data_IF_545254136781
#
_entry.id   IF_545254136781
#
_cell.length_a   1.000
_cell.length_b   1.000
_cell.length_c   1.000
_cell.angle_alpha   90.00
_cell.angle_beta   90.00
_cell.angle_gamma   90.00
#
_symmetry.space_group_name_H-M   'P 1'
#
loop_
_entity.id
_entity.type
_entity.pdbx_description
1 polymer ?
#
# COMPACT_ATOMS: atom_id res chain seq x y z
N UNK A 1 -16.29 4.52 7.37
CA UNK A 1 -15.40 3.70 7.18
C UNK A 1 -15.92 2.48 7.41
N UNK A 2 -15.48 1.58 6.47
CA UNK A 2 -16.05 -0.17 6.25
C UNK A 2 -14.82 -0.94 6.66
N UNK A 3 -14.90 -1.70 6.65
CA UNK A 3 -14.02 -2.97 6.60
C UNK A 3 -12.63 -2.69 5.48
N UNK A 4 -11.40 -2.26 6.08
CA UNK A 4 -10.46 -2.60 5.50
C UNK A 4 -9.36 -3.41 5.56
N UNK A 5 -8.39 -3.71 4.78
CA UNK A 5 -7.12 -4.52 5.34
C UNK A 5 -5.82 -4.26 4.34
N UNK A 6 -5.07 -4.30 5.05
CA UNK A 6 -3.81 -3.99 4.63
C UNK A 6 -3.63 -5.40 3.33
N UNK A 7 -3.02 -5.32 2.39
CA UNK A 7 -2.64 -6.23 1.33
C UNK A 7 -1.31 -6.91 2.09
N UNK A 8 -1.16 -8.41 2.16
CA UNK A 8 -0.20 -9.29 2.72
C UNK A 8 0.90 -9.17 1.25
N UNK A 9 0.36 -9.94 0.18
CA UNK A 9 0.98 -9.89 -1.00
C UNK A 9 0.32 -9.25 -2.17
N UNK A 10 0.50 -8.27 -3.22
CA UNK A 10 -0.31 -7.37 -3.99
C UNK A 10 -1.08 -8.32 -4.86
N UNK A 11 -1.94 -8.30 -4.71
CA UNK A 11 -3.58 -8.72 -5.28
C UNK A 11 -4.17 -7.56 -5.87
N UNK A 12 -4.21 -7.44 -7.09
CA UNK A 12 -4.96 -5.98 -7.52
C UNK A 12 -6.84 -6.27 -7.37
N UNK A 13 -6.75 -7.58 -7.11
CA UNK A 13 -8.27 -8.27 -6.91
C UNK A 13 -8.86 -8.45 -5.66
N UNK A 14 -7.95 -8.26 -4.56
CA UNK A 14 -7.89 -8.10 -3.07
C UNK A 14 -9.40 -7.66 -2.62
N UNK A 15 -10.16 -8.35 -2.47
CA UNK A 15 -11.74 -7.98 -1.18
C UNK A 15 -11.41 -8.08 0.12
N UNK A 16 -11.42 -6.81 0.70
CA UNK A 16 -11.44 -7.04 2.20
C UNK A 16 -12.31 -7.39 3.10
N UNK A 17 -13.47 -7.31 2.56
CA UNK A 17 -14.89 -7.98 2.89
C UNK A 17 -15.47 -9.17 2.59
N UNK A 18 -15.90 -10.26 2.98
CA UNK A 18 -16.37 -11.27 2.09
C UNK A 18 -17.82 -10.97 2.21
N UNK A 19 -18.68 -9.81 2.35
CA UNK A 19 -19.81 -9.90 1.78
C UNK A 19 -19.51 -9.22 0.38
N UNK A 20 -18.87 -8.86 0.19
CA UNK A 20 -18.45 -7.71 -1.52
C UNK A 20 -17.75 -9.54 -2.46
N UNK A 21 -18.90 -10.10 -2.91
CA UNK A 21 -18.42 -11.57 -3.59
C UNK A 21 -18.89 -10.66 -4.86
N UNK A 22 -18.75 -9.70 -5.27
CA UNK A 22 -19.01 -8.97 -6.60
C UNK A 22 -17.62 -8.01 -7.14
N UNK A 23 -16.76 -8.30 -5.93
CA UNK A 23 -15.78 -7.16 -5.98
C UNK A 23 -15.45 -5.97 -6.52
N UNK A 24 -17.21 -5.33 -6.24
CA UNK A 24 -17.01 -3.88 -6.19
C UNK A 24 -15.90 -3.11 -5.88
N UNK A 25 -15.25 -3.88 -4.25
CA UNK A 25 -14.57 -2.18 -3.64
C UNK A 25 -13.49 -3.34 -3.50
N UNK A 26 -12.94 -4.12 -4.60
CA UNK A 26 -11.73 -4.39 -4.59
C UNK A 26 -10.44 -3.28 -4.89
N UNK A 27 -9.10 -3.85 -4.62
CA UNK A 27 -8.54 -2.79 -4.68
C UNK A 27 -7.69 -2.16 -5.80
N UNK A 28 -8.27 -3.00 -7.12
CA UNK A 28 -8.06 -1.88 -8.15
C UNK A 28 -9.44 -1.33 -9.08
N UNK A 29 -10.36 -1.69 -8.09
CA UNK A 29 -11.67 -0.70 -8.28
C UNK A 29 -11.78 0.53 -7.05
N UNK A 30 -11.10 0.86 -6.35
CA UNK A 30 -11.08 1.86 -5.59
C UNK A 30 -11.00 3.09 -6.42
N UNK A 31 -10.35 3.73 -7.07
CA UNK A 31 -10.54 4.60 -8.00
C UNK A 31 -12.12 5.39 -8.42
N UNK A 32 -12.30 3.88 -9.15
CA UNK A 32 -13.39 4.06 -10.07
C UNK A 32 -14.82 4.01 -9.19
N UNK A 33 -15.22 3.51 -7.66
CA UNK A 33 -15.71 3.91 -6.77
C UNK A 33 -15.58 5.10 -5.63
N UNK A 34 -14.54 5.24 -5.79
CA UNK A 34 -14.04 6.83 -5.55
C UNK A 34 -15.01 7.63 -6.63
N UNK A 35 -14.49 7.85 -7.79
CA UNK A 35 -15.33 8.57 -8.63
C UNK A 35 -16.76 8.02 -8.40
N UNK A 36 -17.18 7.41 -8.06
CA UNK A 36 -19.03 7.03 -7.74
C UNK A 36 -19.18 7.32 -6.84
N UNK A 37 -18.44 7.81 -5.84
CA UNK A 37 -18.80 8.15 -4.20
C UNK A 37 -19.07 9.47 -4.57
N UNK A 38 -17.89 10.28 -5.21
CA UNK A 38 -17.86 11.84 -5.66
C UNK A 38 -19.25 12.19 -5.98
N UNK A 39 -20.00 11.53 -7.29
CA UNK A 39 -21.02 11.97 -8.08
C UNK A 39 -22.16 11.74 -6.72
N UNK A 40 -22.29 10.30 -6.47
CA UNK A 40 -23.34 10.26 -5.56
C UNK A 40 -23.24 11.58 -3.95
N UNK A 41 -22.02 12.41 -3.95
CA UNK A 41 -22.41 13.32 -2.85
C UNK A 41 -22.60 14.30 -4.03
N UNK A 42 -22.38 14.47 -4.81
CA UNK A 42 -22.77 15.47 -5.72
C UNK A 42 -24.29 15.98 -6.08
N UNK A 43 -24.67 14.41 -6.52
CA UNK A 43 -26.56 14.24 -6.62
C UNK A 43 -26.83 15.07 -5.02
N UNK A 44 -26.25 14.35 -3.96
CA UNK A 44 -26.46 14.99 -2.62
C UNK A 44 -26.88 16.65 -2.29
N UNK A 45 -26.48 17.15 -3.43
CA UNK A 45 -25.85 18.54 -3.49
C UNK A 45 -26.54 19.52 -4.31
N UNK A 46 -27.56 19.04 -5.41
CA UNK A 46 -28.07 19.71 -6.25
C UNK A 46 -29.11 20.52 -6.19
N UNK A 47 -29.30 20.46 -5.01
CA UNK A 47 -29.78 22.19 -4.63
C UNK A 47 -29.18 23.21 -4.49
N UNK A 48 -27.66 22.69 -4.02
CA UNK A 48 -27.02 23.98 -3.33
C UNK A 48 -26.07 24.17 -4.31
N UNK A 49 -25.45 23.22 -5.24
CA UNK A 49 -24.53 23.37 -5.99
C UNK A 49 -24.95 23.37 -7.51
N UNK A 50 -24.86 23.91 -8.79
CA UNK A 50 -25.15 23.76 -10.13
C UNK A 50 -24.43 22.61 -10.52
N UNK A 51 -25.46 21.89 -11.83
CA UNK A 51 -24.92 20.72 -11.61
C UNK A 51 -23.29 20.85 -12.99
N UNK A 52 -23.13 21.71 -13.27
CA UNK A 52 -22.36 22.09 -14.54
C UNK A 52 -20.77 22.67 -13.73
N UNK A 53 -21.01 23.28 -12.29
CA UNK A 53 -19.56 23.24 -11.42
C UNK A 53 -19.40 21.67 -10.70
N UNK A 54 -20.43 20.97 -10.82
CA UNK A 54 -20.33 19.43 -10.22
C UNK A 54 -19.32 18.37 -11.35
N UNK A 55 -19.65 18.82 -12.22
CA UNK A 55 -19.22 17.79 -13.68
C UNK A 55 -18.07 18.90 -14.03
N UNK A 56 -17.67 19.96 -14.06
CA UNK A 56 -16.15 20.69 -13.89
C UNK A 56 -15.14 20.03 -12.93
N UNK A 57 -15.99 20.00 -11.97
CA UNK A 57 -14.88 19.51 -10.66
C UNK A 57 -14.38 18.18 -10.83
N UNK A 58 -15.59 17.33 -11.36
CA UNK A 58 -15.07 15.80 -11.55
C UNK A 58 -14.37 15.40 -13.23
N UNK A 59 -14.43 16.70 -13.61
CA UNK A 59 -14.06 15.97 -15.27
C UNK A 59 -12.38 15.65 -14.83
N UNK A 60 -11.99 16.08 -14.51
CA UNK A 60 -10.13 15.55 -14.38
C UNK A 60 -9.99 14.68 -12.91
N UNK A 61 -10.87 14.04 -12.66
CA UNK A 61 -10.58 13.19 -11.36
C UNK A 61 -9.38 12.25 -11.29
N UNK A 62 -9.80 11.36 -12.74
CA UNK A 62 -9.30 9.87 -13.18
C UNK A 62 -7.98 10.67 -13.43
N UNK A 63 -7.63 11.57 -14.44
CA UNK A 63 -5.69 12.46 -14.36
C UNK A 63 -5.49 13.03 -12.98
N UNK A 64 -6.13 13.05 -11.79
CA UNK A 64 -5.54 13.51 -10.29
C UNK A 64 -5.26 12.53 -9.76
N UNK A 65 -6.18 11.63 -9.72
CA UNK A 65 -5.91 10.29 -9.21
C UNK A 65 -4.60 9.44 -9.58
N UNK A 66 -4.75 9.69 -11.54
CA UNK A 66 -3.14 9.03 -11.08
C UNK A 66 -1.85 9.37 -11.50
N UNK A 67 -1.99 10.92 -11.59
CA UNK A 67 -0.55 11.42 -11.74
C UNK A 67 0.01 11.50 -9.72
N UNK A 68 -0.99 11.53 -8.71
CA UNK A 68 -0.94 11.38 -8.04
C UNK A 68 -0.29 10.03 -7.14
N UNK A 69 -1.25 8.80 -8.06
CA UNK A 69 -1.20 7.58 -7.35
C UNK A 69 0.92 7.45 -8.14
N UNK A 70 1.01 7.96 -9.51
CA UNK A 70 2.42 7.44 -9.62
C UNK A 70 2.75 8.16 -8.93
N UNK A 71 3.07 9.40 -8.28
CA UNK A 71 4.21 10.66 -7.48
C UNK A 71 4.06 9.28 -6.28
N UNK A 72 3.18 9.05 -5.78
CA UNK A 72 2.88 8.20 -4.22
C UNK A 72 4.06 7.02 -3.94
N UNK A 73 3.98 6.10 -5.62
CA UNK A 73 5.16 5.21 -5.81
C UNK A 73 6.10 5.79 -6.13
N UNK A 74 6.41 6.82 -6.98
CA UNK A 74 8.15 7.33 -6.61
C UNK A 74 8.62 7.41 -5.47
N UNK A 75 7.30 8.08 -4.42
CA UNK A 75 8.03 8.62 -3.22
C UNK A 75 8.54 6.77 -2.70
N UNK A 76 7.73 5.77 -2.62
CA UNK A 76 8.18 4.53 -1.90
C UNK A 76 9.32 4.01 -2.71
N UNK A 77 9.70 4.59 -3.98
CA UNK A 77 10.29 4.25 -4.95
C UNK A 77 11.92 4.69 -4.72
N UNK A 78 11.92 5.72 -3.80
CA UNK A 78 12.74 6.92 -3.70
C UNK A 78 13.43 7.86 -4.70
N UNK A 79 12.55 8.06 -5.07
CA UNK A 79 12.31 9.05 -6.89
C UNK A 79 12.00 10.21 -6.37
N UNK A 80 13.16 11.29 -7.18
CA UNK A 80 12.35 12.88 -6.98
C UNK A 80 12.09 13.23 -8.15
N UNK A 81 12.41 12.91 -8.90
CA UNK A 81 12.33 13.58 -10.68
C UNK A 81 11.71 12.90 -11.47
N UNK A 82 10.42 13.32 -12.17
CA UNK A 82 9.35 12.78 -12.55
C UNK A 82 9.84 12.95 -14.24
N UNK A 83 9.95 11.75 -14.75
CA UNK A 83 10.65 11.14 -15.56
C UNK A 83 9.30 10.52 -16.78
N UNK A 84 9.55 10.42 -17.88
CA UNK A 84 8.91 9.45 -19.08
C UNK A 84 9.32 7.87 -18.82
N UNK A 85 8.14 7.55 -18.14
CA UNK A 85 8.61 5.84 -18.55
C UNK A 85 8.52 5.28 -16.35
N UNK A 86 8.19 6.33 -15.88
CA UNK A 86 7.87 5.94 -14.67
C UNK A 86 6.79 5.31 -14.32
N UNK A 87 5.86 5.42 -15.09
CA UNK A 87 4.43 4.13 -14.70
C UNK A 87 4.60 3.30 -15.28
N UNK A 88 5.54 3.12 -16.25
CA UNK A 88 5.73 1.25 -16.65
C UNK A 88 6.57 0.94 -15.77
N UNK A 89 7.73 1.76 -15.57
CA UNK A 89 8.85 0.90 -14.51
C UNK A 89 7.75 0.56 -13.51
N UNK A 90 6.75 1.13 -12.59
CA UNK A 90 6.11 0.99 -11.22
C UNK A 90 4.84 -0.31 -11.99
N UNK A 91 4.06 -0.04 -13.15
CA UNK A 91 3.50 -1.28 -13.39
C UNK A 91 3.84 -2.45 -13.62
N UNK A 92 5.59 -2.87 -14.12
CA UNK A 92 6.02 -3.96 -14.28
C UNK A 92 6.49 -4.34 -12.79
N UNK A 93 7.01 -3.29 -11.77
CA UNK A 93 6.81 -4.02 -10.51
C UNK A 93 5.60 -4.71 -9.46
N UNK A 94 4.81 -3.71 -10.06
CA UNK A 94 3.26 -4.40 -9.85
C UNK A 94 2.81 -5.67 -9.95
N UNK A 95 3.18 -5.62 -11.58
CA UNK A 95 2.85 -7.39 -12.07
C UNK A 95 3.94 -8.26 -11.25
N UNK A 96 4.81 -7.93 -11.35
CA UNK A 96 5.97 -8.66 -10.28
C UNK A 96 5.60 -9.26 -9.36
N UNK A 97 5.18 -8.44 -8.40
CA UNK A 97 4.85 -8.09 -7.41
C UNK A 97 3.43 -9.16 -7.10
N UNK A 98 2.73 -9.07 -7.64
CA UNK A 98 1.58 -10.11 -8.23
C UNK A 98 1.76 -11.63 -8.44
N UNK A 99 2.60 -11.77 -9.39
CA UNK A 99 3.27 -13.06 -9.63
C UNK A 99 4.00 -13.75 -8.62
N UNK A 100 5.22 -12.83 -7.80
CA UNK A 100 5.94 -13.67 -6.74
C UNK A 100 5.20 -13.61 -5.51
N UNK A 101 4.20 -12.86 -5.20
CA UNK A 101 3.45 -13.38 -3.71
C UNK A 101 3.84 -12.93 -2.97
N UNK A 102 5.10 -12.19 -2.97
CA UNK A 102 5.94 -11.10 -2.35
C UNK A 102 5.05 -10.44 -1.13
N UNK A 103 5.50 -10.51 0.11
CA UNK A 103 4.57 -9.90 0.89
C UNK A 103 5.34 -8.06 0.60
N UNK A 104 3.78 -7.28 0.26
CA UNK A 104 4.18 -5.85 0.02
C UNK A 104 4.61 -4.55 0.58
N UNK A 105 4.11 -5.17 2.11
CA UNK A 105 4.65 -4.11 2.96
C UNK A 105 6.16 -4.33 3.30
N UNK A 106 6.39 -5.28 3.10
CA UNK A 106 8.05 -6.14 3.68
C UNK A 106 8.83 -5.39 2.17
N UNK A 107 8.58 -6.24 1.04
CA UNK A 107 8.88 -5.49 -0.23
C UNK A 107 9.45 -4.23 0.05
N UNK A 108 8.09 -3.57 -0.07
CA UNK A 108 8.63 -1.81 0.00
C UNK A 108 9.62 -1.15 0.98
N UNK A 109 9.52 -1.95 2.55
CA UNK A 109 10.08 -1.12 3.80
C UNK A 109 11.76 -1.85 3.37
N UNK A 110 12.02 -3.00 2.44
CA UNK A 110 13.47 -3.42 2.39
C UNK A 110 13.95 -3.10 1.16
N UNK A 111 13.14 -2.12 0.14
CA UNK A 111 12.99 -1.83 -0.78
C UNK A 111 14.56 -0.74 -0.77
N UNK A 112 14.97 -0.07 -0.18
CA UNK A 112 15.71 0.82 0.02
C UNK A 112 16.97 0.20 -0.13
N UNK A 113 17.37 -1.31 0.62
CA UNK A 113 18.67 -1.20 0.55
C UNK A 113 19.24 -2.25 -1.22
N UNK A 114 18.40 -2.04 -2.35
CA UNK A 114 18.59 -2.18 -3.79
C UNK A 114 19.56 -1.66 -4.30
N UNK A 115 20.50 -0.78 -3.85
CA UNK A 115 21.81 -0.38 -4.40
C UNK A 115 22.93 -1.96 -3.12
N UNK A 116 22.85 -1.68 -2.16
CA UNK A 116 23.81 -2.81 -1.54
C UNK A 116 24.25 -4.40 -2.58
N UNK A 117 25.15 -5.12 -2.54
CA UNK A 117 25.52 -5.50 -3.20
C UNK A 117 25.30 -7.29 -2.84
N UNK A 118 24.64 -7.17 -1.18
CA UNK A 118 24.26 -8.32 -1.31
C UNK A 118 22.27 -8.61 -1.09
N UNK A 119 22.13 -7.48 -1.62
CA UNK A 119 20.63 -7.45 -1.24
C UNK A 119 19.82 -8.91 -2.60
N UNK A 120 19.48 -9.35 -1.79
CA UNK A 120 18.45 -10.56 -2.55
C UNK A 120 16.90 -10.81 -2.43
N UNK A 121 16.50 -9.22 -2.82
CA UNK A 121 15.16 -9.11 -2.75
C UNK A 121 14.74 -9.66 -3.77
N UNK A 122 15.19 -9.45 -4.92
CA UNK A 122 15.20 -10.58 -6.23
C UNK A 122 15.80 -11.60 -6.71
N UNK A 123 15.05 -12.63 -6.90
CA UNK A 123 15.73 -13.77 -6.89
C UNK A 123 15.59 -14.51 -8.07
N UNK A 124 14.43 -14.21 -8.40
CA UNK A 124 14.31 -14.62 -10.25
C UNK A 124 14.77 -13.55 -11.22
N UNK A 125 14.45 -14.57 -12.82
CA UNK A 125 14.77 -13.49 -13.52
C UNK A 125 14.69 -12.34 -13.83
N UNK A 126 13.18 -12.48 -13.73
CA UNK A 126 12.29 -11.07 -14.07
C UNK A 126 12.49 -10.09 -12.86
N UNK A 127 12.38 -10.26 -11.38
CA UNK A 127 13.06 -9.37 -10.91
C UNK A 127 14.18 -8.36 -10.63
N UNK A 128 15.15 -9.49 -11.17
CA UNK A 128 16.43 -9.57 -11.31
C UNK A 128 16.42 -7.89 -12.48
N UNK A 129 15.80 -8.30 -13.83
CA UNK A 129 15.43 -7.69 -15.31
C UNK A 129 14.72 -5.92 -14.40
N UNK A 130 14.01 -6.65 -13.73
CA UNK A 130 13.01 -5.38 -13.15
C UNK A 130 14.35 -4.16 -12.22
N UNK A 131 15.17 -4.86 -11.38
CA UNK A 131 16.30 -4.48 -10.56
C UNK A 131 17.08 -3.49 -11.75
N UNK A 132 17.38 -3.91 -12.67
CA UNK A 132 18.66 -3.31 -13.47
C UNK A 132 17.84 -2.49 -13.90
N UNK A 133 16.68 -2.33 -14.60
CA UNK A 133 15.81 -1.10 -15.38
C UNK A 133 15.56 -0.08 -13.98
N UNK A 134 15.17 -0.66 -12.84
CA UNK A 134 14.94 0.67 -11.86
C UNK A 134 16.41 1.44 -11.81
N UNK A 135 17.79 0.74 -11.71
CA UNK A 135 18.69 1.40 -11.24
C UNK A 135 19.49 1.90 -12.54
N UNK A 136 19.18 1.77 -13.43
CA UNK A 136 19.63 2.29 -14.93
C UNK A 136 18.40 3.61 -14.45
N UNK A 137 16.87 3.62 -14.40
CA UNK A 137 16.48 5.17 -14.23
C UNK A 137 16.83 5.48 -12.73
N UNK A 138 17.22 5.23 -11.75
CA UNK A 138 17.53 5.65 -10.63
C UNK A 138 19.67 6.77 -11.08
N UNK A 139 19.87 5.81 -11.78
CA UNK A 139 21.24 6.65 -12.45
C UNK A 139 20.92 8.12 -13.15
N UNK A 140 19.46 8.50 -13.27
CA UNK A 140 19.07 9.66 -13.50
C UNK A 140 18.49 10.85 -12.70
N UNK A 141 18.51 10.26 -11.46
CA UNK A 141 18.43 11.34 -10.45
C UNK A 141 19.67 12.27 -10.00
N UNK A 142 18.88 13.24 -9.35
CA UNK A 142 20.18 14.31 -8.67
C UNK A 142 20.46 13.69 -7.42
N UNK A 143 19.65 12.75 -7.44
CA UNK A 143 19.10 12.36 -5.18
C UNK A 143 20.76 11.25 -4.93
N UNK A 144 21.50 11.50 -3.84
CA UNK A 144 22.46 10.18 -3.32
C UNK A 144 21.98 9.66 -2.87
N UNK A 145 22.50 8.28 -3.16
CA UNK A 145 21.80 6.63 -2.61
C UNK A 145 21.15 6.91 -1.05
N UNK A 146 21.79 7.85 -0.56
CA UNK A 146 21.28 7.90 1.15
C UNK A 146 20.32 8.34 0.95
N UNK A 147 19.90 9.66 0.79
CA UNK A 147 19.19 10.64 0.31
C UNK A 147 18.03 9.66 0.30
N UNK A 148 18.14 8.48 -1.07
CA UNK A 148 16.94 8.12 -1.68
C UNK A 148 16.49 6.45 -0.01
N UNK A 149 17.68 5.98 0.18
CA UNK A 149 16.87 5.27 1.55
C UNK A 149 16.31 5.56 2.40
N UNK A 150 16.75 7.19 2.89
CA UNK A 150 15.88 7.65 3.52
C UNK A 150 14.21 8.09 3.11
N UNK A 151 14.39 8.51 2.06
CA UNK A 151 13.15 8.98 1.58
C UNK A 151 12.08 7.42 1.29
N UNK A 152 12.68 6.55 1.06
CA UNK A 152 12.05 5.24 0.95
C UNK A 152 11.54 4.79 2.52
N UNK A 153 12.59 5.07 3.30
CA UNK A 153 12.30 4.56 4.75
C UNK A 153 11.29 5.48 5.30
N UNK A 154 10.74 6.80 4.77
CA UNK A 154 10.31 7.56 4.87
C UNK A 154 8.45 7.56 4.32
N UNK A 155 8.68 6.74 3.72
CA UNK A 155 7.43 6.32 2.79
C UNK A 155 6.86 5.03 2.59
N UNK A 156 8.05 4.00 3.44
CA UNK A 156 7.04 2.56 3.33
C UNK A 156 7.53 2.40 5.05
N UNK A 157 6.18 2.29 5.52
CA UNK A 157 5.88 2.03 6.29
C UNK A 157 6.20 0.37 6.83
N UNK A 158 6.80 0.19 8.16
CA UNK A 158 7.40 -1.02 8.78
C UNK A 158 6.52 -1.65 9.50
N UNK A 159 5.83 -1.41 10.21
CA UNK A 159 4.29 -1.63 10.58
C UNK A 159 2.91 -1.40 10.03
N UNK A 160 2.60 -2.16 9.95
CA UNK A 160 0.64 -2.14 9.25
C UNK A 160 0.04 -2.60 10.43
N UNK A 161 -1.21 -2.92 10.64
CA UNK A 161 -2.54 -3.83 11.05
C UNK A 161 -2.48 -4.88 10.50
N UNK A 162 -2.14 -5.73 10.66
CA UNK A 162 -2.38 -7.23 9.30
C UNK A 162 -3.31 -7.91 10.44
N UNK A 163 -4.10 -8.38 9.79
CA UNK A 163 -5.21 -9.14 10.31
C UNK A 163 -4.95 -10.75 11.76
N UNK A 164 -4.01 -10.83 11.83
CA UNK A 164 -3.87 -11.72 12.64
C UNK A 164 -3.50 -10.65 13.87
N UNK A 165 -2.95 -9.59 13.69
CA UNK A 165 -2.06 -9.09 15.38
C UNK A 165 -3.24 -8.20 15.54
N UNK A 166 -4.44 -7.68 14.65
CA UNK A 166 -6.06 -7.47 14.96
C UNK A 166 -6.83 -8.67 15.70
N UNK A 167 -6.41 -9.74 15.26
CA UNK A 167 -7.17 -10.82 15.73
C UNK A 167 -6.57 -11.37 17.54
N UNK A 168 -5.72 -11.62 17.19
CA UNK A 168 -4.76 -11.50 18.83
C UNK A 168 -5.10 -10.31 19.61
N UNK A 169 -5.39 -8.97 19.29
CA UNK A 169 -5.44 -8.37 20.26
C UNK A 169 -7.20 -8.13 20.74
N UNK A 170 -7.92 -8.90 19.56
CA UNK A 170 -9.32 -9.02 20.13
C UNK A 170 -9.30 -10.13 21.15
N UNK A 171 -8.46 -11.18 21.01
CA UNK A 171 -8.58 -12.63 21.83
C UNK A 171 -8.12 -12.23 22.86
N UNK A 172 -7.42 -11.35 23.47
CA UNK A 172 -6.62 -11.16 24.34
C UNK A 172 -7.56 -10.36 25.16
N UNK A 173 -8.81 -8.91 24.49
CA UNK A 173 -9.10 -8.24 25.18
C UNK A 173 -10.39 -8.78 25.75
N UNK A 174 -11.19 -10.07 25.33
CA UNK A 174 -11.86 -10.60 25.66
C UNK A 174 -11.39 -11.37 27.08
N UNK A 175 -10.28 -11.63 27.05
CA UNK A 175 -10.33 -11.50 28.56
C UNK A 175 -10.09 -10.77 29.66
N UNK A 176 -10.16 -9.60 28.70
CA UNK A 176 -9.49 -8.31 29.65
C UNK A 176 -7.93 -7.88 30.04
N UNK A 177 -7.71 -8.18 28.84
CA UNK A 177 -6.23 -7.91 28.67
C UNK A 177 -6.20 -6.89 27.31
N UNK A 178 -6.12 -5.57 27.42
CA UNK A 178 -5.29 -4.86 26.39
C UNK A 178 -4.05 -4.25 26.41
N UNK A 179 -3.27 -5.22 27.02
CA UNK A 179 -1.65 -4.81 26.42
C UNK A 179 -0.99 -4.65 25.13
N UNK A 180 -1.84 -5.76 24.10
CA UNK A 180 -1.89 -5.37 22.91
C UNK A 180 -2.50 -4.96 22.13
N UNK A 181 -3.49 -4.45 22.40
CA UNK A 181 -4.19 -2.66 21.86
C UNK A 181 -3.19 -1.89 21.78
N UNK A 182 -2.33 -2.01 23.18
CA UNK A 182 -1.40 -0.68 23.30
C UNK A 182 -0.32 -0.31 22.58
N UNK A 183 0.42 -1.67 22.06
CA UNK A 183 1.18 -1.98 21.73
C UNK A 183 1.28 -1.54 20.19
N UNK A 184 -0.18 -2.25 19.93
CA UNK A 184 -0.37 -1.66 17.97
C UNK A 184 -0.72 -0.29 18.47
N UNK A 185 -1.17 0.33 19.22
CA UNK A 185 -1.58 1.44 19.09
C UNK A 185 -0.45 2.76 18.84
N UNK A 186 0.90 1.99 19.70
CA UNK A 186 2.37 2.74 19.94
C UNK A 186 2.53 2.37 18.22
N UNK A 187 2.84 1.26 17.66
CA UNK A 187 3.95 0.91 16.87
C UNK A 187 3.05 1.77 15.71
N UNK A 188 1.17 1.70 15.49
CA UNK A 188 0.45 2.03 14.33
C UNK A 188 0.81 3.77 14.31
N UNK A 189 0.77 4.76 15.30
CA UNK A 189 1.23 5.78 15.18
C UNK A 189 2.51 6.21 15.41
N UNK A 190 3.55 5.26 14.89
CA UNK A 190 5.00 5.91 14.50
C UNK A 190 5.53 4.73 13.72
N UNK A 191 4.55 4.50 12.52
CA UNK A 191 4.89 3.02 11.65
C UNK A 191 5.78 2.96 10.91
N UNK A 192 6.61 4.41 10.16
CA UNK A 192 7.64 4.43 9.85
C UNK A 192 9.18 3.86 10.71
N UNK A 193 9.23 4.46 11.99
CA UNK A 193 10.34 4.39 12.77
C UNK A 193 10.62 2.77 13.57
N UNK A 194 11.86 2.75 13.68
CA UNK A 194 12.79 1.25 13.63
C UNK A 194 12.18 1.22 15.61
N UNK A 195 11.38 0.12 15.80
CA UNK A 195 11.16 -0.30 17.18
C UNK A 195 11.85 -1.49 17.45
N UNK A 196 13.33 -1.58 17.80
CA UNK A 196 13.88 -2.73 17.97
C UNK A 196 13.37 -3.62 18.89
N UNK A 197 12.38 -3.97 19.73
CA UNK A 197 11.74 -4.49 20.58
C UNK A 197 10.70 -5.12 20.26
N UNK A 198 10.18 -5.19 18.73
CA UNK A 198 9.10 -4.94 18.09
C UNK A 198 9.04 -5.59 17.33
N UNK A 199 10.34 -6.25 16.56
CA UNK A 199 10.32 -6.66 15.10
C UNK A 199 9.41 -7.45 14.60
N UNK A 200 8.93 -8.70 15.84
CA UNK A 200 7.80 -9.46 15.42
C UNK A 200 6.73 -8.85 15.01
N UNK A 201 6.22 -7.78 15.07
CA UNK A 201 4.94 -7.64 14.58
C UNK A 201 5.53 -6.66 13.24
N UNK A 202 6.42 -6.42 12.94
CA UNK A 202 6.92 -6.26 11.23
C UNK A 202 7.16 -7.80 10.37
N UNK A 203 7.08 -8.50 11.19
CA UNK A 203 6.91 -10.05 10.49
C UNK A 203 5.61 -9.82 9.27
N UNK A 204 5.93 -11.16 8.43
CA UNK A 204 4.98 -11.55 7.23
C UNK A 204 4.02 -12.44 8.19
N UNK A 205 2.60 -12.19 7.94
CA UNK A 205 1.40 -13.12 8.76
C UNK A 205 1.77 -14.66 8.79
N UNK A 206 1.91 -15.11 9.44
CA UNK A 206 1.71 -16.61 10.26
C UNK A 206 0.81 -17.07 9.23
N UNK A 207 0.82 -18.57 8.84
CA UNK A 207 -0.12 -19.58 7.90
C UNK A 207 -1.01 -19.60 8.24
N UNK A 208 -1.56 -19.58 9.56
CA UNK A 208 -2.97 -19.41 10.18
C UNK A 208 -3.42 -18.19 9.78
N UNK A 209 -2.49 -17.52 9.84
CA UNK A 209 -3.07 -15.79 9.40
C UNK A 209 -3.59 -15.66 8.53
N UNK A 210 -3.08 -16.01 7.35
CA UNK A 210 -3.47 -15.45 5.65
C UNK A 210 -4.56 -16.32 5.78
N UNK A 211 -5.28 -16.98 5.99
CA UNK A 211 -6.28 -17.76 6.03
C UNK A 211 -7.88 -17.27 6.86
N UNK A 212 -7.28 -15.93 7.74
CA UNK A 212 -8.42 -15.39 8.32
C UNK A 212 -9.50 -14.50 7.34
N UNK A 213 -10.52 -14.78 7.62
CA UNK A 213 -11.62 -14.17 6.97
C UNK A 213 -11.91 -12.77 7.92
N UNK A 214 -12.22 -11.98 7.36
CA UNK A 214 -12.83 -10.62 7.63
C UNK A 214 -13.75 -10.48 6.95
N UNK A 215 -15.34 -10.22 8.12
CA UNK A 215 -16.35 -9.47 7.28
C UNK A 215 -17.04 -8.62 8.24
N UNK A 216 -17.99 -7.73 7.49
CA UNK A 216 -18.95 -6.36 7.98
C UNK A 216 -19.85 -7.40 9.05
N UNK A 217 -19.95 -8.82 8.56
CA UNK A 217 -21.60 -8.69 8.86
C UNK A 217 -21.33 -9.32 10.55
N UNK A 218 -22.05 -8.30 11.26
CA UNK A 218 -22.20 -8.84 12.89
C UNK A 218 -23.67 -8.96 12.71
#
# INVERSE_FOLDING_TARGET
FGPFGFLESYDPNFICNHSDAGGRYAFNNQPAIGLWNCQALAAALDEIIAEEKVSEALKDYQNYFYEHLIDLYRKKLGLQEKLEGDAKLIESLLTWLQNSKKDYTNFFRNLHDIHEPKNIIFEDAEGKAWSKKFKERFGLEKLSTKKAQQKMLANNPKYILRNYLAHQAIQKAEQNDFSEIEVLMKLLSQPFDEHLEYEDYAKSSPDWGKSLEISCSS
#
